data_IF_124115940099
#
_entry.id   IF_124115940099
#
_cell.length_a   1.000
_cell.length_b   1.000
_cell.length_c   1.000
_cell.angle_alpha   90.00
_cell.angle_beta   90.00
_cell.angle_gamma   90.00
#
_symmetry.space_group_name_H-M   'P 1'
#
loop_
_entity.id
_entity.type
_entity.pdbx_description
1 polymer ?
#
# COMPACT_ATOMS: atom_id res chain seq x y z
N UNK A 1 -6.76 14.34 13.87
CA UNK A 1 -6.93 14.09 12.12
C UNK A 1 -5.53 13.58 12.24
N UNK A 2 -5.47 12.03 11.24
CA UNK A 2 -4.54 11.30 11.26
C UNK A 2 -4.22 10.58 10.06
N UNK A 3 -4.40 11.47 9.01
CA UNK A 3 -4.47 10.83 7.63
C UNK A 3 -3.43 12.34 6.86
N UNK A 4 -2.55 12.15 6.74
CA UNK A 4 -1.63 13.63 5.97
C UNK A 4 -1.74 13.41 4.60
N UNK A 5 -1.49 14.92 3.88
CA UNK A 5 -1.52 14.92 2.82
C UNK A 5 -0.39 13.38 2.17
N UNK A 6 -0.56 12.64 1.29
CA UNK A 6 0.14 11.59 1.48
C UNK A 6 -0.43 10.71 0.09
N UNK A 7 0.72 9.97 -0.82
CA UNK A 7 -0.02 8.90 -1.19
C UNK A 7 -0.38 7.65 -0.33
N UNK A 8 -1.57 7.74 -1.04
CA UNK A 8 -2.64 6.45 -0.78
C UNK A 8 -2.29 4.89 -1.29
N UNK A 9 -1.59 4.22 -0.42
CA UNK A 9 -1.59 2.74 -1.71
C UNK A 9 -2.65 2.07 -1.82
N UNK A 10 -3.45 1.90 -0.60
CA UNK A 10 -4.69 0.86 -0.68
C UNK A 10 -6.24 1.73 -1.96
N UNK A 11 -5.90 3.09 -1.88
CA UNK A 11 -7.14 3.67 -2.36
C UNK A 11 -6.24 3.43 -4.31
N UNK A 12 -5.05 3.66 -4.27
CA UNK A 12 -4.13 3.69 -5.25
C UNK A 12 -4.37 1.96 -6.18
N UNK A 13 -4.39 1.49 -5.35
CA UNK A 13 -4.43 0.04 -5.85
C UNK A 13 -6.46 -0.19 -6.53
N UNK A 14 -6.84 0.33 -5.21
CA UNK A 14 -8.60 0.46 -6.02
C UNK A 14 -8.55 1.15 -7.72
N UNK A 15 -8.07 2.43 -7.44
CA UNK A 15 -8.06 3.07 -9.05
C UNK A 15 -7.21 2.67 -10.03
N UNK A 16 -6.32 1.92 -9.57
CA UNK A 16 -5.41 1.57 -11.02
C UNK A 16 -6.05 0.29 -11.32
N UNK A 17 -6.71 -0.52 -10.54
CA UNK A 17 -7.92 -1.56 -10.87
C UNK A 17 -8.95 -0.92 -11.67
N UNK A 18 -9.74 0.06 -11.25
CA UNK A 18 -10.31 0.64 -12.21
C UNK A 18 -10.69 1.10 -13.42
N UNK A 19 -8.78 1.85 -13.73
CA UNK A 19 -8.31 2.11 -14.88
C UNK A 19 -8.05 0.57 -15.68
N UNK A 20 -7.65 -0.17 -14.90
CA UNK A 20 -7.49 -1.83 -16.25
C UNK A 20 -8.81 -2.13 -16.90
N UNK A 21 -10.08 -1.78 -16.15
CA UNK A 21 -11.17 -1.91 -16.61
C UNK A 21 -12.00 -1.01 -18.13
N UNK A 22 -10.94 -0.11 -17.97
CA UNK A 22 -11.45 1.13 -18.92
C UNK A 22 -10.75 0.49 -20.48
N UNK A 23 -11.42 1.16 -21.44
CA UNK A 23 -10.40 0.85 -22.94
C UNK A 23 -9.47 1.52 -22.79
N UNK A 24 -8.08 0.71 -23.42
CA UNK A 24 -7.06 1.05 -23.70
C UNK A 24 -6.51 2.25 -23.99
N UNK A 25 -6.29 3.52 -23.70
CA UNK A 25 -5.94 4.43 -24.21
C UNK A 25 -4.22 4.33 -24.15
N UNK A 26 -3.44 5.29 -24.93
CA UNK A 26 -2.03 5.46 -24.20
C UNK A 26 -2.15 6.10 -23.17
N UNK A 27 -2.47 6.94 -22.37
CA UNK A 27 -2.77 7.51 -21.09
C UNK A 27 -3.20 6.71 -19.81
N UNK A 28 -4.29 5.83 -20.48
CA UNK A 28 -4.68 4.80 -19.39
C UNK A 28 -3.31 3.74 -19.31
N UNK A 29 -2.82 3.44 -20.28
CA UNK A 29 -1.62 2.44 -19.96
C UNK A 29 -0.61 2.84 -19.45
N UNK A 30 -0.42 4.41 -20.02
CA UNK A 30 0.91 4.72 -18.97
C UNK A 30 0.19 4.87 -17.41
N UNK A 31 -0.42 5.38 -17.22
CA UNK A 31 -1.14 5.55 -15.77
C UNK A 31 -0.90 3.82 -15.45
N UNK A 32 -1.18 2.96 -15.50
CA UNK A 32 -1.57 1.65 -15.40
C UNK A 32 0.00 1.30 -14.85
N UNK A 33 0.68 1.57 -15.74
CA UNK A 33 2.45 1.09 -15.74
C UNK A 33 3.48 1.71 -14.68
N UNK A 34 2.96 3.21 -14.61
CA UNK A 34 3.70 4.06 -13.43
C UNK A 34 2.77 3.37 -12.25
N UNK A 35 1.62 3.47 -12.11
CA UNK A 35 1.26 3.15 -10.79
C UNK A 35 2.04 1.47 -9.96
N UNK A 36 2.05 0.15 -11.17
CA UNK A 36 2.41 -0.47 -11.08
C UNK A 36 4.20 -0.44 -10.75
N UNK A 37 4.87 0.26 -11.84
CA UNK A 37 6.07 0.44 -11.52
C UNK A 37 6.48 1.22 -9.76
N UNK A 38 5.49 1.90 -9.69
CA UNK A 38 5.56 2.71 -8.25
C UNK A 38 5.36 1.61 -7.28
N UNK A 39 4.77 0.76 -7.13
CA UNK A 39 4.14 -0.55 -6.42
C UNK A 39 5.69 -1.07 -5.77
N UNK A 40 5.81 -1.76 -7.03
CA UNK A 40 7.25 -2.77 -7.63
C UNK A 40 8.63 -1.96 -6.65
N UNK A 41 8.76 -0.87 -6.90
CA UNK A 41 9.89 -0.10 -6.59
C UNK A 41 9.80 0.26 -5.01
N UNK A 42 8.39 0.66 -4.01
CA UNK A 42 8.29 0.63 -3.02
C UNK A 42 7.68 0.29 -2.00
N UNK A 43 7.65 -1.52 -2.61
CA UNK A 43 7.12 -2.34 -1.33
C UNK A 43 8.42 -2.58 -0.18
N UNK A 44 7.81 -3.06 1.00
CA UNK A 44 8.25 -3.34 1.76
C UNK A 44 8.32 -4.89 2.12
N UNK A 45 9.71 -5.85 1.63
CA UNK A 45 9.98 -7.12 1.87
C UNK A 45 10.47 -7.21 3.38
N UNK A 46 9.72 -9.13 3.21
CA UNK A 46 10.47 -9.82 4.48
C UNK A 46 9.05 -9.08 5.86
N UNK A 47 8.32 -8.55 5.75
CA UNK A 47 7.25 -8.57 6.65
C UNK A 47 6.01 -8.38 6.36
N UNK A 48 4.76 -9.01 7.50
CA UNK A 48 3.74 -9.21 7.12
C UNK A 48 2.84 -8.08 8.56
N UNK A 49 1.71 -7.56 8.25
CA UNK A 49 0.83 -6.97 8.94
C UNK A 49 -0.89 -7.35 9.12
N UNK A 50 -0.82 -8.04 10.59
CA UNK A 50 -1.79 -8.65 10.40
C UNK A 50 -2.41 -8.63 12.27
N UNK A 51 -3.47 -8.97 12.36
CA UNK A 51 -4.64 -8.62 13.52
C UNK A 51 -4.38 -10.21 14.32
N UNK A 52 -3.79 -9.53 15.53
CA UNK A 52 -3.50 -10.92 16.57
C UNK A 52 -4.86 -10.58 17.57
N UNK A 53 -5.12 -11.70 18.71
CA UNK A 53 -5.46 -11.26 19.94
C UNK A 53 -4.62 -11.57 21.25
N UNK A 54 -4.62 -10.38 21.77
CA UNK A 54 -3.45 -10.40 22.66
C UNK A 54 -4.58 -9.72 24.31
N UNK A 55 -4.42 -10.72 25.27
CA UNK A 55 -5.26 -10.01 26.45
C UNK A 55 -6.54 -10.02 26.05
N UNK A 56 -7.20 -10.66 25.08
CA UNK A 56 -8.85 -10.09 24.79
C UNK A 56 -8.93 -9.27 24.02
N UNK A 57 -8.02 -8.39 23.68
CA UNK A 57 -8.07 -6.95 22.31
C UNK A 57 -7.38 -7.61 21.36
N UNK A 58 -8.21 -7.60 20.09
CA UNK A 58 -7.61 -7.41 18.65
C UNK A 58 -6.51 -6.09 18.78
N UNK A 59 -5.22 -6.44 18.43
CA UNK A 59 -3.86 -5.59 17.92
C UNK A 59 -3.43 -6.14 16.84
N UNK A 60 -3.28 -4.96 15.73
CA UNK A 60 -2.56 -4.89 14.87
C UNK A 60 -0.27 -5.13 15.27
N UNK A 61 -0.33 -6.28 14.73
CA UNK A 61 0.99 -6.51 14.62
C UNK A 61 1.53 -6.33 13.17
N UNK A 62 3.28 -5.83 13.96
CA UNK A 62 3.68 -5.90 12.11
C UNK A 62 4.97 -6.84 12.28
N UNK A 63 4.76 -7.84 11.73
CA UNK A 63 5.95 -8.99 12.08
C UNK A 63 6.98 -9.24 11.16
N UNK A 64 8.34 -9.66 11.26
CA UNK A 64 8.92 -10.61 10.28
C UNK A 64 8.17 -11.57 9.41
N UNK A 65 8.31 -11.93 8.51
CA UNK A 65 7.96 -13.01 7.65
C UNK A 65 8.03 -13.14 6.17
N UNK A 66 9.39 -13.94 5.94
CA UNK A 66 9.78 -14.11 4.73
C UNK A 66 9.43 -14.08 3.47
N UNK A 67 9.59 -13.69 2.81
CA UNK A 67 8.80 -13.65 1.16
C UNK A 67 8.16 -12.92 1.37
N UNK A 68 6.94 -12.57 2.53
CA UNK A 68 6.14 -11.39 2.48
C UNK A 68 6.62 -9.48 2.26
N UNK A 69 5.52 -9.33 1.57
CA UNK A 69 5.79 -8.08 0.64
C UNK A 69 4.30 -7.23 1.11
N UNK A 70 4.78 -5.85 1.68
CA UNK A 70 3.53 -4.84 2.46
C UNK A 70 4.34 -3.82 1.82
N UNK A 71 2.82 -2.64 1.74
CA UNK A 71 2.92 -1.25 1.44
C UNK A 71 2.63 -0.09 3.19
N UNK A 72 3.15 0.78 3.36
CA UNK A 72 2.82 1.65 4.50
C UNK A 72 1.58 1.90 3.92
N UNK A 73 0.02 2.78 4.48
CA UNK A 73 -0.75 3.49 4.04
C UNK A 73 -0.34 4.36 3.07
N UNK A 74 0.54 4.78 3.90
CA UNK A 74 1.02 6.80 3.61
C UNK A 74 2.16 6.97 3.54
N UNK A 75 2.32 6.98 1.62
CA UNK A 75 3.69 7.88 1.45
C UNK A 75 4.16 9.17 1.34
N UNK A 76 4.97 9.55 1.66
CA UNK A 76 5.45 11.11 1.30
C UNK A 76 5.41 11.23 0.06
N UNK A 77 4.78 12.09 -0.46
CA UNK A 77 4.90 12.66 -2.16
C UNK A 77 6.27 13.10 -2.83
N UNK A 78 7.16 13.32 -1.83
CA UNK A 78 8.36 14.09 -3.02
C UNK A 78 9.42 12.67 -2.40
N UNK A 79 9.46 12.46 -1.16
CA UNK A 79 10.37 10.95 -1.05
C UNK A 79 9.95 9.49 -0.95
N UNK A 80 8.73 9.40 -1.40
CA UNK A 80 8.61 8.39 -1.68
C UNK A 80 8.72 7.34 -0.38
N UNK A 81 8.96 7.76 1.09
CA UNK A 81 9.04 7.39 2.39
C UNK A 81 8.01 6.59 2.82
N UNK A 82 7.54 6.01 3.63
CA UNK A 82 6.64 5.41 4.49
C UNK A 82 6.56 6.65 5.83
N UNK A 83 4.91 7.17 6.32
CA UNK A 83 4.85 8.21 6.86
C UNK A 83 3.46 7.57 7.66
N UNK A 84 3.76 7.84 8.79
CA UNK A 84 2.04 7.51 9.87
C UNK A 84 1.44 8.69 10.12
N UNK A 85 0.41 8.58 10.51
CA UNK A 85 -0.38 9.91 11.20
C UNK A 85 -1.00 9.47 13.28
N UNK A 86 -0.76 10.61 13.74
CA UNK A 86 -1.27 10.27 14.85
C UNK A 86 -2.78 11.55 14.96
N UNK A 87 -3.11 11.11 16.49
CA UNK A 87 -4.57 12.61 16.76
C UNK A 87 -4.53 13.14 16.85
N UNK A 88 -3.15 13.76 17.58
CA UNK A 88 -2.66 15.27 17.27
C UNK A 88 -2.28 15.92 15.83
N UNK A 89 -2.10 14.98 15.02
CA UNK A 89 -2.19 15.65 13.56
C UNK A 89 -0.45 16.02 13.25
N UNK A 90 0.12 15.49 13.86
CA UNK A 90 1.52 14.95 13.67
C UNK A 90 2.01 13.57 12.60
N UNK A 91 2.43 14.20 11.70
CA UNK A 91 3.51 13.05 10.80
C UNK A 91 4.89 12.81 11.99
N UNK A 92 4.40 11.38 11.74
CA UNK A 92 5.55 10.22 12.02
C UNK A 92 6.48 9.67 11.18
N UNK A 93 7.57 9.35 10.98
CA UNK A 93 8.48 8.87 9.82
C UNK A 93 8.55 7.88 10.74
N UNK A 94 8.67 7.16 11.67
CA UNK A 94 8.50 5.56 12.38
C UNK A 94 7.08 4.98 12.63
N UNK A 95 6.84 3.88 12.96
CA UNK A 95 6.19 2.93 13.11
C UNK A 95 5.58 3.15 14.76
N UNK A 96 6.67 2.95 15.00
CA UNK A 96 7.02 3.24 16.87
C UNK A 96 6.95 4.34 17.40
N UNK A 97 6.59 5.37 16.50
CA UNK A 97 6.40 6.73 17.29
C UNK A 97 4.75 7.36 17.19
N UNK A 98 3.82 6.17 16.28
CA UNK A 98 2.84 6.29 16.55
C UNK A 98 1.39 5.87 17.76
N UNK A 99 1.36 6.59 18.78
CA UNK A 99 0.17 6.09 19.87
C UNK A 99 -0.34 4.62 19.57
N UNK A 100 -0.19 4.49 21.10
CA UNK A 100 -0.46 2.65 20.45
C UNK A 100 -1.76 2.53 20.51
N UNK A 101 -2.81 3.34 20.59
CA UNK A 101 -4.30 3.47 20.06
C UNK A 101 -4.55 3.49 18.92
N UNK A 102 -3.63 4.14 18.28
CA UNK A 102 -3.42 4.30 16.91
C UNK A 102 -2.72 3.48 16.07
N UNK A 103 -1.67 2.56 16.57
CA UNK A 103 -0.89 1.78 16.02
C UNK A 103 -1.88 0.57 16.09
N UNK A 104 -2.77 0.19 17.27
CA UNK A 104 -3.55 -0.91 17.36
C UNK A 104 -5.15 -0.61 16.18
N UNK A 105 -5.45 0.34 16.32
CA UNK A 105 -6.74 0.43 15.88
C UNK A 105 -6.88 0.85 14.03
N UNK A 106 -5.81 1.62 13.65
CA UNK A 106 -6.09 1.73 12.42
C UNK A 106 -4.82 0.94 11.38
N UNK A 107 -5.62 0.58 10.02
CA UNK A 107 -4.51 -0.01 9.35
C UNK A 107 -3.15 0.81 8.82
N UNK A 108 -1.76 0.57 9.03
CA UNK A 108 -0.85 1.45 8.68
C UNK A 108 0.04 0.88 7.54
N UNK A 109 0.06 -0.66 7.67
CA UNK A 109 0.59 -1.41 6.79
C UNK A 109 -0.94 -2.10 5.82
N UNK A 110 -0.51 -2.41 4.64
CA UNK A 110 -1.59 -2.65 3.81
C UNK A 110 -0.66 -4.05 2.36
N UNK A 111 -1.23 -5.11 1.61
CA UNK A 111 -0.67 -6.10 0.96
C UNK A 111 -1.58 -5.99 -0.35
N UNK A 112 -2.17 -5.28 -0.43
CA UNK A 112 -3.60 -5.44 -1.72
C UNK A 112 -2.58 -4.99 -3.21
N UNK A 113 -1.50 -4.56 -3.00
CA UNK A 113 -0.62 -4.13 -4.11
C UNK A 113 0.06 -5.37 -4.76
N UNK A 114 0.28 -6.78 -3.78
CA UNK A 114 1.20 -7.70 -3.64
C UNK A 114 0.36 -8.68 -5.02
N UNK A 115 -1.29 -8.63 -4.74
CA UNK A 115 -2.45 -9.53 -5.66
C UNK A 115 -1.97 -8.61 -6.98
N UNK A 116 -2.20 -6.89 -7.17
CA UNK A 116 -2.11 -6.17 -8.27
C UNK A 116 -1.07 -6.34 -9.00
N UNK A 117 -0.02 -6.69 -8.81
CA UNK A 117 1.92 -6.78 -9.42
C UNK A 117 1.65 -8.17 -9.95
N UNK A 118 1.41 -9.13 -8.97
CA UNK A 118 2.13 -10.78 -9.46
C UNK A 118 0.86 -11.36 -10.35
N UNK A 119 -0.48 -10.94 -10.15
CA UNK A 119 -1.29 -11.63 -10.74
C UNK A 119 -2.75 -10.70 -11.69
N UNK A 120 -2.92 -9.59 -11.46
CA UNK A 120 -3.95 -8.53 -11.88
C UNK A 120 -3.38 -7.92 -13.08
N UNK A 121 -2.66 -7.75 -12.83
CA UNK A 121 -1.46 -6.59 -14.11
C UNK A 121 -1.03 -7.75 -15.47
N UNK A 122 -0.37 -8.84 -14.66
CA UNK A 122 0.39 -9.80 -15.98
C UNK A 122 -0.96 -10.05 -16.67
N UNK A 123 -2.31 -10.55 -16.30
CA UNK A 123 -3.14 -10.90 -16.68
C UNK A 123 -3.78 -9.45 -17.64
N UNK A 124 -4.17 -8.46 -17.07
CA UNK A 124 -4.41 -7.46 -18.19
C UNK A 124 -3.57 -7.39 -19.61
N UNK A 125 -2.00 -7.39 -18.84
CA UNK A 125 -1.03 -6.87 -20.42
C UNK A 125 -1.16 -8.21 -21.23
N UNK A 126 -1.52 -9.45 -21.16
CA UNK A 126 -1.80 -10.28 -21.77
C UNK A 126 -3.52 -10.28 -22.37
N UNK A 127 -4.11 -10.07 -21.79
CA UNK A 127 -5.63 -9.67 -22.72
C UNK A 127 -5.75 -8.24 -23.41
N UNK A 128 -4.42 -7.35 -23.38
CA UNK A 128 -4.77 -6.46 -24.55
C UNK A 128 -3.40 -7.04 -25.19
N UNK A 129 -3.08 -7.61 -24.98
CA UNK A 129 -1.74 -7.87 -26.44
C UNK A 129 -0.84 -6.89 -26.06
N UNK A 130 -0.26 -6.56 -24.51
CA UNK A 130 0.86 -5.43 -24.11
C UNK A 130 2.09 -6.47 -23.94
N UNK A 131 3.07 -5.98 -23.94
CA UNK A 131 4.50 -6.32 -23.32
C UNK A 131 4.59 -5.67 -22.22
N UNK A 132 4.95 -6.47 -21.36
CA UNK A 132 5.79 -5.76 -19.65
C UNK A 132 6.58 -4.73 -19.60
#
# INVERSE_FOLDING_TARGET
>A
AFEPVSLATGESVGITKFLMMQPVTPEIEKSIRSAVKWFKENKIEGYSYKVKEVNGKRVRVLEETKGSVIWARFYDLHTNKPIFGDRDGSVKLNYSDISEERRSGYSWYIDFADKLIEKDYPKWLTSNKLSD
#
